data_IF_100965358251
#
_entry.id   IF_100965358251
#
_cell.length_a   1.000
_cell.length_b   1.000
_cell.length_c   1.000
_cell.angle_alpha   90.00
_cell.angle_beta   90.00
_cell.angle_gamma   90.00
#
_symmetry.space_group_name_H-M   'P 1'
#
loop_
_entity.id
_entity.type
_entity.pdbx_description
1 polymer ?
#
# COMPACT_ATOMS: atom_id res chain seq x y z
N UNK A 1 23.56 19.20 -6.76
CA UNK A 1 23.13 18.51 -6.08
C UNK A 1 22.39 17.81 -6.80
N UNK A 2 22.33 16.38 -6.72
CA UNK A 2 21.44 15.40 -8.14
C UNK A 2 20.92 14.63 -6.92
N UNK A 3 19.42 15.39 -6.81
CA UNK A 3 18.88 14.25 -6.40
C UNK A 3 18.72 13.01 -6.30
N UNK A 4 19.09 12.12 -6.81
CA UNK A 4 19.02 10.63 -6.75
C UNK A 4 17.14 10.48 -6.31
N UNK A 5 16.49 10.29 -7.29
CA UNK A 5 15.33 9.72 -7.70
C UNK A 5 15.93 8.15 -7.21
N UNK A 6 15.65 7.36 -6.44
CA UNK A 6 15.49 6.69 -5.61
C UNK A 6 14.02 6.09 -6.55
N UNK A 7 14.13 5.68 -7.88
CA UNK A 7 12.73 5.01 -8.52
C UNK A 7 12.72 3.48 -7.35
N UNK A 8 11.98 2.95 -6.70
CA UNK A 8 11.51 1.76 -5.75
C UNK A 8 12.27 0.43 -6.50
N UNK A 9 13.06 0.13 -6.36
CA UNK A 9 13.45 -1.02 -7.26
C UNK A 9 11.73 -2.26 -7.35
N UNK A 10 12.09 -2.58 -8.45
CA UNK A 10 10.85 -3.38 -8.59
C UNK A 10 11.08 -4.84 -7.41
N UNK A 11 10.45 -5.00 -6.46
CA UNK A 11 10.03 -6.43 -5.69
C UNK A 11 10.19 -7.21 -7.04
N UNK A 12 11.75 -7.82 -7.52
CA UNK A 12 11.38 -8.97 -8.31
C UNK A 12 11.01 -10.02 -8.60
N UNK A 13 10.20 -10.60 -7.52
CA UNK A 13 9.47 -11.56 -7.33
C UNK A 13 7.92 -11.00 -6.93
N UNK A 14 7.40 -9.91 -7.00
CA UNK A 14 6.01 -9.94 -6.88
C UNK A 14 5.38 -9.59 -8.31
N UNK A 15 4.55 -10.94 -8.74
CA UNK A 15 3.98 -10.47 -10.14
C UNK A 15 2.47 -9.93 -10.12
N UNK A 16 2.42 -8.92 -9.37
CA UNK A 16 1.21 -8.04 -9.19
C UNK A 16 1.89 -7.21 -9.53
N UNK A 17 3.24 -6.76 -9.14
CA UNK A 17 3.97 -5.37 -9.30
C UNK A 17 3.72 -4.38 -10.41
N UNK A 18 3.30 -4.69 -11.68
CA UNK A 18 2.55 -3.66 -13.01
C UNK A 18 1.16 -3.22 -12.41
N UNK A 19 0.52 -4.39 -12.10
CA UNK A 19 -1.03 -3.75 -11.60
C UNK A 19 -1.22 -2.78 -10.13
N UNK A 20 -0.29 -3.45 -9.35
CA UNK A 20 -0.19 -2.52 -8.36
C UNK A 20 0.24 -1.15 -8.53
N UNK A 21 1.53 -0.56 -9.20
CA UNK A 21 1.75 0.60 -10.07
C UNK A 21 0.81 1.15 -10.65
N UNK A 22 0.08 0.18 -11.65
CA UNK A 22 -0.93 1.10 -12.83
C UNK A 22 -2.23 1.25 -11.71
N UNK A 23 -2.49 0.71 -10.55
CA UNK A 23 -3.97 1.11 -9.59
C UNK A 23 -2.87 2.74 -8.89
N UNK A 24 -1.89 2.85 -8.10
CA UNK A 24 -1.40 4.16 -7.62
C UNK A 24 -1.73 5.21 -8.90
N UNK A 25 -1.03 4.72 -9.67
CA UNK A 25 -0.85 5.52 -11.04
C UNK A 25 -2.66 6.34 -11.38
N UNK A 26 -3.29 5.70 -11.45
CA UNK A 26 -4.65 5.71 -12.01
C UNK A 26 -5.20 6.57 -10.51
N UNK A 27 -5.11 6.18 -9.31
CA UNK A 27 -5.43 7.31 -8.28
C UNK A 27 -4.98 8.43 -8.02
N UNK A 28 -3.65 8.45 -8.77
CA UNK A 28 -2.75 9.89 -8.50
C UNK A 28 -3.43 10.83 -9.58
N UNK A 29 -3.91 10.03 -11.21
CA UNK A 29 -4.73 10.81 -11.53
C UNK A 29 -6.03 11.65 -11.11
N UNK A 30 -6.77 10.66 -10.81
CA UNK A 30 -8.09 11.05 -10.33
C UNK A 30 -7.40 12.34 -9.43
N UNK A 31 -6.70 11.83 -8.52
CA UNK A 31 -6.50 12.83 -7.26
C UNK A 31 -5.86 14.40 -7.76
N UNK A 32 -5.27 14.36 -8.85
CA UNK A 32 -4.82 15.66 -9.52
C UNK A 32 -5.73 16.25 -10.54
N UNK A 33 -6.71 15.37 -11.54
CA UNK A 33 -8.10 16.02 -11.56
C UNK A 33 -8.91 16.71 -10.84
N UNK A 34 -8.92 16.38 -9.55
CA UNK A 34 -9.60 16.81 -8.27
C UNK A 34 -8.67 17.57 -7.84
N UNK A 35 -7.35 18.45 -7.76
CA UNK A 35 -7.12 19.37 -7.27
C UNK A 35 -6.34 18.99 -5.65
N UNK A 36 -6.27 17.44 -5.59
CA UNK A 36 -5.53 17.52 -4.90
C UNK A 36 -4.00 16.82 -4.94
N UNK A 37 -2.94 17.22 -4.38
CA UNK A 37 -1.43 16.30 -4.23
C UNK A 37 -1.43 14.91 -5.00
N UNK A 38 -0.57 15.04 -5.58
CA UNK A 38 -0.58 13.54 -6.05
C UNK A 38 0.20 12.47 -5.42
N UNK A 39 -0.12 10.82 -5.41
CA UNK A 39 0.41 10.05 -4.34
C UNK A 39 1.30 8.88 -5.57
N UNK A 40 2.24 8.08 -4.81
CA UNK A 40 3.37 7.55 -5.41
C UNK A 40 2.86 6.37 -4.55
N UNK A 41 3.84 4.99 -5.42
CA UNK A 41 3.81 3.85 -5.19
C UNK A 41 4.69 3.83 -3.59
N UNK A 42 4.25 2.96 -2.81
CA UNK A 42 4.67 2.76 -1.33
C UNK A 42 4.72 1.18 -1.24
N UNK A 43 6.24 0.79 -1.36
CA UNK A 43 6.76 -0.97 -1.32
C UNK A 43 6.10 -1.46 0.81
N UNK A 44 6.33 -0.24 1.38
CA UNK A 44 5.75 -1.18 2.78
C UNK A 44 4.52 -1.30 3.04
N UNK A 45 4.05 -0.17 2.19
CA UNK A 45 2.76 -0.22 2.97
C UNK A 45 2.04 -1.21 1.82
N UNK A 46 2.43 -1.46 0.61
CA UNK A 46 2.18 -2.22 -0.38
C UNK A 46 2.33 -3.70 0.60
N UNK A 47 3.29 -4.17 0.88
CA UNK A 47 3.51 -5.28 1.42
C UNK A 47 2.45 -5.83 3.00
N UNK A 48 2.44 -4.24 3.66
CA UNK A 48 1.57 -4.39 4.74
C UNK A 48 0.05 -4.97 3.87
N UNK A 49 -0.38 -4.24 3.27
CA UNK A 49 -1.56 -4.54 2.25
C UNK A 49 -1.97 -5.71 2.25
N UNK A 50 -0.85 -6.27 1.29
CA UNK A 50 -0.52 -7.41 0.98
C UNK A 50 -1.17 -8.42 1.73
N UNK A 51 -0.46 -8.61 2.96
CA UNK A 51 -0.59 -9.70 3.76
C UNK A 51 -1.83 -10.18 4.53
N UNK A 52 -1.99 -8.22 4.61
CA UNK A 52 -3.75 -8.17 5.22
C UNK A 52 -4.49 -8.69 4.14
N UNK A 53 -4.83 -8.67 3.00
CA UNK A 53 -5.75 -9.27 2.20
C UNK A 53 -5.46 -10.82 1.79
N UNK A 54 -4.11 -11.44 2.23
CA UNK A 54 -4.22 -13.11 1.92
C UNK A 54 -4.45 -13.53 3.23
N UNK A 55 -4.34 -12.97 4.51
CA UNK A 55 -5.12 -13.13 5.87
C UNK A 55 -6.63 -13.46 5.26
N UNK A 56 -7.45 -12.15 4.78
CA UNK A 56 -8.43 -12.15 5.11
C UNK A 56 -9.29 -13.04 3.89
N UNK A 57 -8.36 -13.79 2.73
CA UNK A 57 -9.02 -14.31 1.46
C UNK A 57 -8.73 -16.04 2.77
N UNK A 58 -7.29 -16.34 3.37
CA UNK A 58 -7.66 -17.40 3.98
C UNK A 58 -8.45 -17.82 5.02
N UNK A 59 -9.04 -16.25 5.63
CA UNK A 59 -9.97 -16.71 6.66
C UNK A 59 -11.28 -16.42 6.28
N UNK A 60 -11.66 -16.11 5.14
CA UNK A 60 -12.64 -15.83 4.47
C UNK A 60 -13.73 -14.75 5.30
N UNK A 61 -13.03 -13.48 5.78
CA UNK A 61 -13.60 -12.18 6.28
C UNK A 61 -12.95 -11.20 5.00
N UNK A 62 -13.78 -10.13 5.60
CA UNK A 62 -13.47 -8.84 5.05
C UNK A 62 -13.42 -8.06 5.96
N UNK A 63 -12.40 -6.84 6.44
CA UNK A 63 -12.47 -6.56 7.71
C UNK A 63 -11.42 -5.04 7.66
N UNK A 64 -11.48 -4.19 8.26
CA UNK A 64 -10.11 -3.46 8.80
C UNK A 64 -9.34 -3.96 9.25
N UNK A 65 -9.93 -4.78 10.26
CA UNK A 65 -9.17 -5.06 11.87
C UNK A 65 -9.03 -6.77 11.17
N UNK A 66 -7.86 -7.18 11.39
CA UNK A 66 -6.69 -8.88 11.53
C UNK A 66 -7.99 -9.77 12.53
N UNK A 67 -7.59 -10.75 12.41
CA UNK A 67 -7.92 -11.75 13.39
C UNK A 67 -7.41 -11.42 14.98
N UNK A 68 -6.31 -10.60 15.02
CA UNK A 68 -5.54 -10.54 16.24
C UNK A 68 -5.97 -8.96 16.43
N UNK A 69 -6.93 -8.27 15.76
CA UNK A 69 -7.18 -7.12 16.34
C UNK A 69 -6.20 -6.10 16.15
N UNK A 70 -5.66 -6.50 14.98
CA UNK A 70 -5.28 -4.92 14.26
C UNK A 70 -5.50 -3.99 13.78
N UNK A 71 -5.46 -2.83 13.68
CA UNK A 71 -6.02 -1.98 12.57
C UNK A 71 -5.12 -1.68 11.87
N UNK A 72 -4.90 -0.98 10.33
CA UNK A 72 -3.93 -0.80 9.62
C UNK A 72 -3.14 -0.19 9.66
N UNK A 73 -3.25 0.79 10.86
CA UNK A 73 -1.89 1.75 11.33
C UNK A 73 -0.95 0.82 12.12
N UNK A 74 -1.64 -0.19 12.86
CA UNK A 74 -0.70 -1.51 13.94
C UNK A 74 -0.13 -1.90 12.76
N UNK A 75 -0.52 -2.64 11.72
CA UNK A 75 0.14 -3.36 10.93
C UNK A 75 1.44 -2.96 10.50
N UNK A 76 0.87 -2.06 9.71
CA UNK A 76 1.97 -0.75 8.73
C UNK A 76 2.99 -0.62 10.01
N UNK A 77 2.62 -0.04 11.46
CA UNK A 77 3.42 0.45 11.99
C UNK A 77 4.56 -0.24 12.13
N UNK A 78 4.63 -1.62 12.72
CA UNK A 78 5.04 -2.84 12.91
C UNK A 78 5.71 -3.51 12.38
N UNK A 79 5.58 -3.03 11.01
CA UNK A 79 6.08 -3.46 9.74
C UNK A 79 7.29 -2.23 9.66
N UNK A 80 7.12 -1.41 10.27
CA UNK A 80 8.81 -0.26 10.25
C UNK A 80 7.51 0.87 9.48
N UNK A 81 6.38 1.05 9.05
CA UNK A 81 5.61 2.57 8.65
C UNK A 81 6.04 3.14 9.84
N UNK A 82 6.10 4.55 9.68
CA UNK A 82 5.63 5.68 10.15
C UNK A 82 4.79 7.02 9.71
N UNK A 83 4.17 7.33 10.36
CA UNK A 83 3.11 8.66 9.90
C UNK A 83 1.67 7.75 9.88
N UNK A 84 1.11 8.84 9.70
CA UNK A 84 -0.82 8.34 9.23
C UNK A 84 -0.79 7.66 7.71
N UNK A 85 -1.75 6.51 8.36
CA UNK A 85 -2.14 5.92 7.05
C UNK A 85 -3.76 5.62 7.58
N UNK A 86 -4.54 5.23 6.22
CA UNK A 86 -5.96 4.92 6.20
C UNK A 86 -5.99 3.89 4.80
N UNK A 87 -6.70 3.09 4.95
CA UNK A 87 -7.15 1.76 4.18
C UNK A 87 -8.31 1.76 3.44
N UNK A 88 -8.66 1.26 2.39
CA UNK A 88 -9.80 1.29 1.60
C UNK A 88 -9.49 -1.01 1.47
N UNK A 89 -10.83 -0.96 1.67
CA UNK A 89 -10.77 -2.65 1.80
C UNK A 89 -12.32 -3.10 1.29
#
# INVERSE_FOLDING_TARGET
>A
MLQDSIAPSPVLDDPYYEARQAVVAQISKDRVANGLAPVEFDGLASQAGDQHCQEMVAHRYLSHWNRRGLLPYHRYHFAGGRDHVQENS
#
